data_IF_761394315472
#
_entry.id   IF_761394315472
#
_cell.length_a   1.000
_cell.length_b   1.000
_cell.length_c   1.000
_cell.angle_alpha   90.00
_cell.angle_beta   90.00
_cell.angle_gamma   90.00
#
_symmetry.space_group_name_H-M   'P 1'
#
loop_
_entity.id
_entity.type
_entity.pdbx_description
1 polymer ?
#
# COMPACT_ATOMS: atom_id res chain seq x y z
N UNK A 1 -11.23 -7.64 4.45
CA UNK A 1 -10.04 -6.66 4.76
C UNK A 1 -9.90 -5.97 2.74
N UNK A 2 -9.17 -7.08 2.01
CA UNK A 2 -8.52 -5.75 0.67
C UNK A 2 -9.55 -6.37 -0.36
N UNK A 3 -10.71 -6.52 -0.63
CA UNK A 3 -11.42 -6.20 -1.36
C UNK A 3 -12.29 -5.12 -1.20
N UNK A 4 -12.32 -4.75 -0.36
CA UNK A 4 -13.35 -3.28 -0.08
C UNK A 4 -12.31 -2.05 0.73
N UNK A 5 -10.84 -2.41 0.64
CA UNK A 5 -10.56 -1.86 1.08
C UNK A 5 -10.60 -1.00 2.29
N UNK A 6 -10.39 -2.06 3.26
CA UNK A 6 -10.70 -2.23 4.86
C UNK A 6 -12.08 -1.04 4.88
N UNK A 7 -12.85 -0.91 4.53
CA UNK A 7 -14.17 -0.35 4.61
C UNK A 7 -15.32 -0.81 5.71
N UNK A 8 -15.02 -2.21 6.12
CA UNK A 8 -15.82 -2.98 6.95
C UNK A 8 -14.51 -2.86 8.39
N UNK A 9 -14.00 -2.95 8.31
CA UNK A 9 -12.81 -3.14 9.31
C UNK A 9 -12.49 -1.49 10.74
N UNK A 10 -12.67 -0.69 9.82
CA UNK A 10 -12.66 1.27 10.24
C UNK A 10 -14.27 1.70 10.53
N UNK A 11 -13.82 2.99 11.26
CA UNK A 11 -15.11 3.17 10.95
C UNK A 11 -14.98 4.53 9.88
N UNK A 12 -16.16 4.96 9.66
CA UNK A 12 -16.12 5.90 8.45
C UNK A 12 -15.40 6.73 7.84
N UNK A 13 -14.85 7.63 9.36
CA UNK A 13 -13.93 8.81 9.22
C UNK A 13 -12.38 8.28 9.42
N UNK A 14 -12.04 7.14 10.26
CA UNK A 14 -11.07 6.33 9.85
C UNK A 14 -10.78 5.67 8.49
N UNK A 15 -11.77 5.12 7.94
CA UNK A 15 -11.69 4.80 5.85
C UNK A 15 -11.50 5.95 5.46
N UNK A 16 -11.72 7.10 5.69
CA UNK A 16 -11.28 8.05 5.07
C UNK A 16 -9.84 8.82 5.50
N UNK A 17 -9.55 8.86 6.52
CA UNK A 17 -7.93 9.04 7.01
C UNK A 17 -7.17 8.17 6.11
N UNK A 18 -7.43 6.80 6.12
CA UNK A 18 -6.89 5.43 5.72
C UNK A 18 -6.48 5.93 4.31
N UNK A 19 -7.61 5.70 3.58
CA UNK A 19 -7.56 6.02 2.34
C UNK A 19 -6.69 7.36 1.32
N UNK A 20 -7.13 8.71 2.53
CA UNK A 20 -6.43 9.24 2.31
C UNK A 20 -4.74 9.02 2.51
N UNK A 21 -4.25 8.56 3.86
CA UNK A 21 -3.04 8.06 3.38
C UNK A 21 -2.37 7.58 2.48
N UNK A 22 -3.22 6.22 2.16
CA UNK A 22 -2.58 5.43 0.88
C UNK A 22 -2.32 5.90 0.29
N UNK A 23 -3.75 6.65 -0.35
CA UNK A 23 -3.48 7.38 -1.81
C UNK A 23 -2.05 8.71 -1.94
N UNK A 24 -1.97 9.29 -0.84
CA UNK A 24 -0.60 10.24 -0.86
C UNK A 24 0.78 9.52 -0.91
N UNK A 25 1.02 8.02 -0.53
CA UNK A 25 1.83 7.50 -0.32
C UNK A 25 2.09 6.62 -1.63
N UNK A 26 1.13 6.43 -2.17
CA UNK A 26 0.88 5.73 -3.38
C UNK A 26 1.14 6.22 -4.89
N UNK A 27 1.09 7.72 -4.41
CA UNK A 27 0.47 8.60 -5.30
C UNK A 27 2.16 8.99 -6.56
N UNK A 28 1.87 8.37 -7.76
CA UNK A 28 2.45 8.85 -9.43
C UNK A 28 2.37 9.42 -9.98
N UNK A 29 2.93 11.16 -10.45
CA UNK A 29 2.20 11.74 -10.89
C UNK A 29 2.45 11.09 -12.51
N UNK A 30 3.86 10.42 -12.74
CA UNK A 30 3.72 9.83 -14.05
C UNK A 30 2.94 8.94 -14.58
N UNK A 31 1.61 8.43 -13.94
CA UNK A 31 0.62 7.45 -14.28
C UNK A 31 -0.43 8.33 -14.57
N UNK A 32 -0.34 9.15 -14.68
CA UNK A 32 -1.32 9.90 -15.92
C UNK A 32 -0.93 9.87 -17.24
N UNK A 33 0.71 10.22 -17.45
CA UNK A 33 0.97 9.78 -18.93
C UNK A 33 0.73 8.64 -19.26
N UNK A 34 0.65 7.13 -18.37
CA UNK A 34 -0.17 6.05 -18.99
C UNK A 34 -1.27 6.54 -19.23
N UNK A 35 -1.93 6.64 -19.10
CA UNK A 35 -3.38 7.23 -19.12
C UNK A 35 -3.87 7.33 -20.81
N UNK A 36 -2.97 8.96 -21.00
CA UNK A 36 -3.03 9.18 -22.54
C UNK A 36 -2.00 8.42 -23.34
N UNK A 37 -1.41 7.93 -23.07
CA UNK A 37 -0.23 6.93 -23.92
C UNK A 37 -1.08 5.69 -24.24
N UNK A 38 -2.10 5.09 -23.81
CA UNK A 38 -3.26 4.24 -23.92
C UNK A 38 -4.05 4.69 -25.19
N UNK A 39 -4.10 5.66 -25.04
CA UNK A 39 -5.35 6.60 -25.50
C UNK A 39 -4.82 7.03 -27.09
N UNK A 40 -3.49 7.17 -26.92
CA UNK A 40 -2.57 7.47 -28.44
C UNK A 40 -1.95 5.85 -28.85
N UNK A 41 -2.42 4.89 -28.25
CA UNK A 41 -1.49 3.59 -29.36
C UNK A 41 -2.17 2.96 -29.52
N UNK A 42 -3.64 3.42 -30.27
CA UNK A 42 -4.40 3.45 -31.26
C UNK A 42 -3.56 4.11 -32.34
N UNK A 43 -2.45 4.69 -32.46
CA UNK A 43 -1.59 5.38 -33.87
C UNK A 43 -0.53 5.80 -33.36
N UNK A 44 0.24 4.52 -33.41
CA UNK A 44 1.54 4.43 -33.85
C UNK A 44 3.20 5.16 -33.18
N UNK A 45 3.86 3.68 -32.68
CA UNK A 45 5.10 3.68 -31.83
C UNK A 45 6.05 5.13 -32.14
N UNK A 46 6.47 5.80 -31.35
CA UNK A 46 7.40 6.38 -31.16
C UNK A 46 7.96 6.66 -29.86
N UNK A 47 9.01 6.54 -29.31
CA UNK A 47 9.69 6.11 -28.26
C UNK A 47 9.56 7.45 -27.15
N UNK A 48 8.65 7.64 -26.37
CA UNK A 48 8.91 9.21 -25.34
C UNK A 48 9.71 8.65 -24.16
N UNK A 49 11.01 8.92 -24.62
CA UNK A 49 12.34 9.39 -23.44
C UNK A 49 11.61 10.13 -22.44
N UNK A 50 10.99 9.56 -21.25
CA UNK A 50 10.45 9.94 -20.19
C UNK A 50 11.46 11.20 -19.83
N UNK A 51 11.36 12.43 -19.89
CA UNK A 51 11.89 13.68 -19.43
C UNK A 51 12.27 13.41 -18.26
N UNK A 52 13.37 13.08 -17.23
CA UNK A 52 14.47 12.56 -15.75
C UNK A 52 13.83 14.12 -15.68
N UNK A 53 12.77 14.49 -15.10
CA UNK A 53 12.03 15.30 -13.69
C UNK A 53 12.94 15.07 -13.19
N UNK A 54 13.24 16.14 -12.47
CA UNK A 54 14.19 16.54 -11.39
C UNK A 54 13.39 16.23 -9.87
N UNK A 55 14.18 15.36 -9.24
CA UNK A 55 13.78 14.66 -8.13
C UNK A 55 13.10 15.72 -7.11
N UNK A 56 13.13 16.85 -7.22
CA UNK A 56 12.58 18.18 -6.34
C UNK A 56 11.40 18.10 -6.96
N UNK A 57 10.65 17.75 -7.59
CA UNK A 57 9.27 17.48 -8.42
C UNK A 57 8.57 16.72 -7.89
N UNK A 58 9.30 15.90 -7.18
CA UNK A 58 7.84 14.43 -6.27
C UNK A 58 8.03 14.72 -5.16
N UNK A 59 6.43 14.53 -4.63
CA UNK A 59 6.15 14.67 -3.01
C UNK A 59 7.46 13.72 -2.30
N UNK A 60 7.21 13.86 -0.64
CA UNK A 60 8.02 13.54 0.29
C UNK A 60 8.02 12.31 0.25
N UNK A 61 6.99 11.23 -0.05
CA UNK A 61 7.26 10.05 -0.26
C UNK A 61 7.66 9.51 -0.97
N UNK A 62 7.40 10.14 -2.29
CA UNK A 62 7.69 9.69 -3.46
C UNK A 62 8.78 9.92 -3.58
N UNK A 63 9.80 10.94 -3.17
CA UNK A 63 11.45 10.55 -3.01
C UNK A 63 12.11 9.99 -2.67
N UNK A 64 11.20 9.70 -0.96
CA UNK A 64 11.50 8.77 -0.53
C UNK A 64 11.67 6.89 -0.90
N UNK A 65 10.51 6.70 -1.90
CA UNK A 65 10.32 5.44 -2.58
C UNK A 65 11.46 5.82 -3.91
N UNK A 66 11.35 6.55 -4.73
CA UNK A 66 12.84 6.82 -5.47
C UNK A 66 14.08 6.15 -5.13
N UNK A 67 14.34 7.02 -3.69
CA UNK A 67 15.62 6.88 -3.25
C UNK A 67 15.86 5.22 -3.03
N UNK A 68 15.01 4.53 -2.51
CA UNK A 68 14.73 3.30 -2.23
C UNK A 68 14.61 2.44 -3.36
N UNK A 69 14.62 2.62 -4.59
CA UNK A 69 15.32 2.09 -6.10
C UNK A 69 14.80 0.51 -5.82
N UNK A 70 13.50 0.39 -6.47
CA UNK A 70 12.76 -0.95 -6.73
C UNK A 70 13.50 -0.95 -8.10
N UNK A 71 14.56 -1.81 -8.39
CA UNK A 71 15.07 -2.04 -9.39
C UNK A 71 14.49 -3.21 -10.64
N UNK A 72 13.00 -3.30 -10.16
CA UNK A 72 12.62 -4.06 -10.74
C UNK A 72 11.38 -3.50 -11.60
N UNK A 73 10.81 -3.91 -12.85
CA UNK A 73 9.64 -3.68 -13.11
C UNK A 73 8.44 -3.92 -12.69
N UNK A 74 8.11 -4.18 -11.93
CA UNK A 74 7.11 -4.58 -10.66
C UNK A 74 7.33 -3.43 -9.48
N UNK A 75 6.62 -2.25 -9.48
CA UNK A 75 6.80 -1.27 -8.69
C UNK A 75 6.65 -1.51 -7.10
N UNK A 76 6.92 -0.98 -5.79
CA UNK A 76 6.52 -1.32 -4.98
C UNK A 76 5.07 -1.98 -4.53
N UNK A 77 5.01 -3.14 -3.90
CA UNK A 77 3.55 -3.23 -3.58
C UNK A 77 2.89 -2.33 -2.54
N UNK A 78 1.68 -2.42 -2.67
CA UNK A 78 0.64 -1.11 -2.35
C UNK A 78 0.02 -1.06 -0.79
N UNK A 79 0.66 -0.12 -0.46
CA UNK A 79 0.60 -0.29 1.17
C UNK A 79 -0.97 -0.73 1.48
N UNK A 80 -2.03 -0.56 0.84
CA UNK A 80 -2.88 -2.03 1.51
C UNK A 80 -2.80 -3.35 1.74
N UNK A 81 -1.22 -3.88 1.53
CA UNK A 81 -0.75 -5.29 1.73
C UNK A 81 0.08 -5.10 3.23
N UNK A 82 0.91 -3.51 3.26
CA UNK A 82 1.59 -3.91 4.46
C UNK A 82 0.30 -3.18 5.67
N UNK A 83 -0.83 -2.66 5.73
CA UNK A 83 -1.98 -2.44 6.50
C UNK A 83 -2.34 -3.66 6.74
N UNK A 84 -2.58 -4.95 5.90
CA UNK A 84 -2.96 -6.20 6.59
C UNK A 84 -2.03 -6.67 7.42
N UNK A 85 -0.80 -6.67 6.75
CA UNK A 85 0.43 -7.16 8.00
C UNK A 85 0.44 -6.96 8.56
N UNK A 86 0.01 -5.35 9.40
CA UNK A 86 0.25 -4.79 10.48
C UNK A 86 -1.04 -5.41 11.32
N UNK A 87 -2.30 -5.16 10.66
CA UNK A 87 -3.33 -6.19 11.57
C UNK A 87 -3.27 -7.47 11.89
N UNK A 88 -2.76 -7.93 10.92
CA UNK A 88 -2.21 -9.47 11.04
C UNK A 88 -1.20 -9.52 11.95
N UNK A 89 -0.34 -8.97 12.02
CA UNK A 89 0.53 -8.75 13.40
C UNK A 89 0.24 -8.43 14.50
N UNK A 90 -1.02 -7.47 14.47
CA UNK A 90 -0.98 -7.36 15.97
C UNK A 90 -1.62 -8.45 16.64
N UNK A 91 -3.08 -9.08 15.73
CA UNK A 91 -3.63 -9.98 16.30
C UNK A 91 -2.68 -11.42 16.35
N UNK A 92 -1.59 -11.48 15.95
CA UNK A 92 -0.84 -12.62 15.93
C UNK A 92 -0.38 -13.94 16.71
N UNK A 93 -0.89 -12.96 18.23
CA UNK A 93 -0.77 -14.05 19.25
C UNK A 93 -2.25 -14.37 19.91
N UNK A 94 -3.47 -14.18 19.31
CA UNK A 94 -4.59 -14.38 19.11
C UNK A 94 -4.73 -15.86 18.44
N UNK A 95 -4.21 -15.02 16.87
CA UNK A 95 -4.68 -16.19 15.82
C UNK A 95 -3.61 -17.80 16.03
N UNK A 96 -2.31 -17.43 16.56
CA UNK A 96 -1.39 -18.72 16.77
C UNK A 96 -1.68 -19.29 18.32
N UNK A 97 -2.87 -18.75 19.22
CA UNK A 97 -3.29 -19.37 20.49
C UNK A 97 -4.57 -19.73 20.53
N UNK A 98 -5.46 -19.33 19.79
CA UNK A 98 -7.06 -19.13 19.60
C UNK A 98 -7.47 -20.13 18.46
N UNK A 99 -6.87 -19.68 17.50
CA UNK A 99 -7.26 -20.52 16.00
C UNK A 99 -6.83 -21.72 15.70
N UNK A 100 -7.67 -22.76 15.69
CA UNK A 100 -7.66 -24.35 15.32
C UNK A 100 -7.96 -24.78 13.83
N UNK A 101 -8.58 -23.78 13.50
CA UNK A 101 -8.81 -24.17 12.08
C UNK A 101 -9.54 -22.65 11.36
N UNK A 102 -9.67 -23.02 10.09
CA UNK A 102 -10.39 -21.43 9.41
C UNK A 102 -11.30 -20.73 9.70
N UNK A 103 -12.22 -21.99 10.36
CA UNK A 103 -13.25 -20.65 10.60
C UNK A 103 -13.21 -19.96 11.89
N UNK A 104 -12.09 -20.19 13.02
CA UNK A 104 -11.75 -19.58 13.92
C UNK A 104 -10.86 -18.37 13.14
N UNK A 105 -10.11 -18.59 12.24
CA UNK A 105 -9.42 -17.16 11.66
C UNK A 105 -10.39 -16.45 11.43
N UNK A 106 -11.49 -17.24 10.66
CA UNK A 106 -12.21 -15.83 9.25
C UNK A 106 -12.97 -15.22 11.22
N UNK A 107 -13.29 -16.14 12.05
CA UNK A 107 -14.19 -15.31 13.29
C UNK A 107 -13.39 -14.46 13.78
N UNK A 108 -12.17 -14.67 14.68
CA UNK A 108 -10.80 -13.83 15.04
C UNK A 108 -10.45 -12.75 14.00
N UNK A 109 -10.94 -12.71 12.45
CA UNK A 109 -10.80 -11.52 11.93
C UNK A 109 -11.80 -10.78 11.61
N UNK A 110 -13.22 -11.15 11.80
CA UNK A 110 -14.64 -10.27 11.67
C UNK A 110 -15.00 -9.73 13.02
N UNK A 111 -14.61 -10.43 13.74
CA UNK A 111 -14.62 -10.15 15.42
C UNK A 111 -14.32 -8.35 15.62
N UNK A 112 -12.97 -7.73 14.65
CA UNK A 112 -12.24 -7.02 14.34
C UNK A 112 -13.26 -5.35 13.87
N UNK A 113 -14.63 -6.00 13.13
CA UNK A 113 -14.91 -5.08 12.19
C UNK A 113 -15.44 -3.91 12.68
N UNK A 114 -15.05 -2.94 12.67
CA UNK A 114 -15.26 -1.50 13.00
C UNK A 114 -14.58 -0.92 14.41
N UNK A 115 -14.18 -2.04 15.16
CA UNK A 115 -13.25 -1.68 16.25
C UNK A 115 -11.60 -1.63 15.82
N UNK A 116 -10.62 -1.51 14.67
CA UNK A 116 -10.32 -1.15 14.41
C UNK A 116 -9.37 0.11 14.93
N UNK A 117 -8.12 0.33 15.28
CA UNK A 117 -7.48 1.46 15.57
C UNK A 117 -6.52 2.10 14.30
N UNK A 118 -7.19 2.84 13.49
CA UNK A 118 -6.54 3.38 12.13
C UNK A 118 -5.02 3.92 12.59
N UNK A 119 -4.85 4.46 13.60
CA UNK A 119 -3.31 5.24 13.62
C UNK A 119 -2.64 4.31 14.03
N UNK A 120 -2.50 2.78 14.88
CA UNK A 120 -1.82 2.31 15.27
C UNK A 120 -1.44 0.93 14.00
N UNK A 121 -3.06 0.78 13.47
CA UNK A 121 -2.54 0.48 12.06
C UNK A 121 -1.63 0.56 10.99
N UNK A 122 -1.96 2.22 10.03
CA UNK A 122 -0.80 2.88 9.95
C UNK A 122 0.43 2.62 10.02
N UNK A 123 0.51 3.27 11.53
CA UNK A 123 2.21 3.43 11.82
C UNK A 123 2.34 1.87 11.66
N UNK A 124 2.21 0.59 11.93
CA UNK A 124 2.87 -0.22 11.71
C UNK A 124 3.09 -0.75 10.63
N UNK A 125 2.14 -0.49 9.81
CA UNK A 125 2.11 -0.62 8.14
C UNK A 125 3.12 0.59 7.66
N UNK A 126 3.21 1.78 7.83
CA UNK A 126 4.31 2.70 7.54
C UNK A 126 5.94 1.39 7.80
N UNK A 127 6.13 1.11 9.03
CA UNK A 127 7.30 0.40 9.85
C UNK A 127 7.42 -0.87 8.56
N UNK A 128 6.78 -1.50 8.36
CA UNK A 128 6.37 -2.85 7.67
C UNK A 128 7.27 -2.52 6.09
N UNK A 129 6.36 -1.59 5.36
CA UNK A 129 6.51 -1.37 4.27
C UNK A 129 8.26 -0.42 3.61
N UNK A 130 8.46 0.64 5.18
CA UNK A 130 10.29 0.81 5.11
C UNK A 130 11.04 -0.14 5.07
N UNK A 131 10.90 -1.25 6.35
CA UNK A 131 11.74 -2.60 6.15
C UNK A 131 11.84 -3.24 4.77
N UNK A 132 10.92 -3.47 4.52
CA UNK A 132 10.43 -4.13 2.86
C UNK A 132 11.32 -3.27 2.09
N UNK A 133 11.04 -2.01 1.52
CA UNK A 133 12.16 -1.16 1.07
C UNK A 133 13.54 -1.68 1.35
N UNK A 134 14.19 -1.28 2.32
CA UNK A 134 15.56 -1.72 3.14
C UNK A 134 16.20 -2.86 2.73
N UNK A 135 15.21 -3.67 2.31
CA UNK A 135 15.31 -5.49 1.89
C UNK A 135 15.60 -5.63 0.76
N UNK A 136 14.65 -4.81 0.07
CA UNK A 136 14.58 -5.12 -1.97
C UNK A 136 15.15 -4.15 -2.18
N UNK A 137 15.75 -3.29 -1.61
CA UNK A 137 17.16 -2.39 -2.44
C UNK A 137 18.58 -3.67 -2.08
N UNK A 138 18.43 -4.65 -1.38
CA UNK A 138 19.78 -5.18 -1.21
C UNK A 138 19.65 -6.70 -1.73
N UNK A 139 18.52 -7.13 -2.35
CA UNK A 139 17.96 -7.76 -3.10
C UNK A 139 18.38 -7.74 -4.78
#
# INVERSE_FOLDING_TARGET
MLMVLFRREFSFCDSLYLWEMMWALEYDPDLFSVYEELELNGEKHEGSKGRVKSIRHYGKFERENMKNGAANSEGPLPMSVFLVASVLKDKSSKLLHEARGLDDVVRILNDMTGNLDAKKACSGAMKLHRKYLKKAKKA
#
